data_IF_869850485968
#
_entry.id   IF_869850485968
#
_cell.length_a   1.000
_cell.length_b   1.000
_cell.length_c   1.000
_cell.angle_alpha   90.00
_cell.angle_beta   90.00
_cell.angle_gamma   90.00
#
_symmetry.space_group_name_H-M   'P 1'
#
loop_
_entity.id
_entity.type
_entity.pdbx_description
1 polymer ?
#
# COMPACT_ATOMS: atom_id res chain seq x y z
N UNK A 1 -4.59 -73.52 11.54
CA UNK A 1 -4.52 -72.97 12.26
C UNK A 1 -3.42 -71.99 11.49
N UNK A 2 -3.63 -70.73 11.54
CA UNK A 2 -2.63 -69.40 10.82
C UNK A 2 -1.89 -69.07 9.78
N UNK A 3 -2.04 -68.40 9.11
CA UNK A 3 -1.77 -66.85 9.71
C UNK A 3 -2.37 -66.06 8.19
N UNK A 4 -3.02 -64.98 8.64
CA UNK A 4 -2.94 -63.46 7.52
C UNK A 4 -2.22 -62.88 7.25
N UNK A 5 -1.48 -62.68 6.53
CA UNK A 5 -0.54 -61.86 6.02
C UNK A 5 -0.93 -60.57 5.94
N UNK A 6 -1.25 -59.17 6.96
CA UNK A 6 -2.17 -58.41 6.32
C UNK A 6 -0.91 -57.36 5.79
N UNK A 7 -0.59 -56.86 4.75
CA UNK A 7 0.33 -55.89 4.34
C UNK A 7 -0.83 -54.48 4.58
N UNK A 8 0.53 -54.27 5.62
CA UNK A 8 0.09 -52.77 6.18
C UNK A 8 0.21 -51.74 4.88
N UNK A 9 -0.68 -51.34 3.84
CA UNK A 9 0.20 -50.24 2.76
C UNK A 9 -0.08 -48.79 3.63
N UNK A 10 1.06 -48.18 4.21
CA UNK A 10 0.60 -46.55 4.97
C UNK A 10 1.52 -46.49 4.00
N UNK A 11 0.06 -45.89 3.67
CA UNK A 11 -0.03 -44.60 2.20
C UNK A 11 0.54 -42.86 3.08
N UNK A 12 1.71 -42.45 3.12
CA UNK A 12 2.35 -41.54 3.57
C UNK A 12 1.61 -40.25 2.50
N UNK A 13 0.67 -39.97 3.16
CA UNK A 13 0.02 -38.81 2.20
C UNK A 13 0.82 -37.39 2.96
N UNK A 14 1.89 -37.16 1.42
CA UNK A 14 2.75 -35.86 2.13
C UNK A 14 2.28 -34.79 2.00
N UNK A 15 2.13 -34.49 2.99
CA UNK A 15 0.99 -33.31 2.59
C UNK A 15 1.91 -32.25 2.32
N UNK A 16 1.69 -31.72 0.37
CA UNK A 16 2.15 -30.58 -0.39
C UNK A 16 2.57 -29.56 0.96
N UNK A 17 3.45 -29.46 1.41
CA UNK A 17 3.92 -27.78 1.63
C UNK A 17 3.83 -26.86 0.45
N UNK A 18 3.22 -25.83 0.42
CA UNK A 18 3.16 -24.78 -0.26
C UNK A 18 5.00 -24.17 0.08
N UNK A 19 5.55 -24.11 -1.04
CA UNK A 19 7.30 -23.49 -0.73
C UNK A 19 6.69 -22.22 -1.35
N UNK A 20 6.86 -21.14 0.20
CA UNK A 20 6.98 -19.53 0.03
C UNK A 20 8.83 -19.55 -1.07
N UNK A 21 8.53 -19.00 -2.06
CA UNK A 21 9.54 -18.19 -2.53
C UNK A 21 10.70 -16.83 -1.02
N UNK A 22 11.52 -17.46 -0.79
CA UNK A 22 12.18 -16.84 0.07
C UNK A 22 12.62 -14.76 -0.27
N UNK A 23 12.65 -14.52 0.96
CA UNK A 23 13.48 -13.21 0.68
C UNK A 23 15.01 -13.31 -0.71
N UNK A 24 14.26 -12.32 -1.59
CA UNK A 24 15.61 -12.13 -2.78
C UNK A 24 16.38 -10.66 -2.22
N UNK A 25 17.69 -11.10 -2.16
CA UNK A 25 18.75 -10.25 -1.65
C UNK A 25 19.38 -9.39 -2.63
N UNK A 26 19.03 -7.96 -3.10
CA UNK A 26 20.07 -7.26 -3.97
C UNK A 26 21.02 -7.05 -3.37
N UNK A 27 22.09 -6.77 -4.38
CA UNK A 27 23.60 -5.97 -4.16
C UNK A 27 24.16 -4.88 -4.95
N UNK A 28 23.87 -3.86 -4.97
CA UNK A 28 25.37 -3.30 -5.56
C UNK A 28 26.32 -2.99 -5.67
N UNK A 29 27.66 -3.00 -6.61
CA UNK A 29 28.66 -2.79 -6.34
C UNK A 29 29.80 -1.79 -6.68
N UNK A 30 30.64 -1.04 -5.72
CA UNK A 30 31.10 0.52 -6.35
C UNK A 30 32.06 0.30 -7.81
N UNK A 31 32.59 -0.97 -8.34
CA UNK A 31 33.02 -0.93 -9.02
C UNK A 31 32.61 -1.45 -10.24
N UNK A 32 31.14 -1.42 -10.48
CA UNK A 32 30.24 -1.43 -11.17
C UNK A 32 29.24 -3.18 -10.82
N UNK A 33 28.59 -3.61 -11.66
CA UNK A 33 27.55 -4.73 -11.19
C UNK A 33 26.65 -4.52 -10.50
N UNK A 34 26.05 -5.52 -10.04
CA UNK A 34 24.91 -6.35 -9.12
C UNK A 34 24.96 -7.43 -9.02
N UNK A 35 24.69 -8.09 -7.48
CA UNK A 35 24.04 -9.61 -7.65
C UNK A 35 22.92 -9.71 -6.87
N UNK A 36 22.29 -10.82 -7.17
CA UNK A 36 20.77 -11.00 -6.96
C UNK A 36 21.26 -12.67 -6.32
N UNK A 37 20.48 -12.58 -5.24
CA UNK A 37 20.43 -14.33 -4.51
C UNK A 37 19.62 -14.55 -3.54
N UNK A 38 18.96 -15.83 -3.31
CA UNK A 38 17.98 -16.43 -2.32
C UNK A 38 19.15 -17.76 -1.95
N UNK A 39 18.88 -17.49 -0.20
CA UNK A 39 19.22 -19.12 0.29
C UNK A 39 18.92 -20.13 -0.47
N UNK A 40 19.90 -21.18 -0.58
CA UNK A 40 19.34 -22.42 -0.79
C UNK A 40 18.77 -23.46 -0.34
N UNK A 41 17.20 -24.56 -0.60
CA UNK A 41 16.87 -24.76 0.48
C UNK A 41 16.65 -26.34 0.15
N UNK A 42 16.74 -27.43 0.77
CA UNK A 42 16.07 -28.70 0.42
C UNK A 42 15.42 -28.74 -0.85
N UNK A 43 15.61 -29.51 -2.01
CA UNK A 43 14.76 -29.41 -3.15
C UNK A 43 14.93 -28.72 -4.03
N UNK A 44 15.47 -27.22 -3.96
CA UNK A 44 15.42 -26.70 -4.96
C UNK A 44 16.36 -27.23 -6.24
N UNK A 45 16.10 -26.60 -7.24
CA UNK A 45 16.45 -27.07 -8.59
C UNK A 45 16.95 -26.46 -9.33
N UNK A 46 16.80 -25.00 -9.51
CA UNK A 46 16.78 -24.04 -10.35
C UNK A 46 15.49 -22.80 -9.71
N UNK A 47 17.26 -21.53 -9.91
CA UNK A 47 16.40 -20.10 -9.54
C UNK A 47 16.72 -19.30 -11.10
N UNK A 48 15.93 -18.74 -11.30
CA UNK A 48 15.58 -17.63 -12.56
C UNK A 48 15.67 -16.57 -12.10
N UNK A 49 15.91 -15.10 -12.47
CA UNK A 49 16.12 -13.79 -12.24
C UNK A 49 16.01 -13.52 -13.84
N UNK A 50 14.37 -12.22 -13.63
CA UNK A 50 14.31 -11.65 -14.55
C UNK A 50 13.82 -10.56 -14.12
N UNK A 51 14.80 -9.29 -14.87
CA UNK A 51 14.78 -7.92 -14.71
C UNK A 51 14.84 -6.86 -15.52
N UNK A 52 14.74 -5.73 -15.25
CA UNK A 52 14.60 -4.53 -15.83
C UNK A 52 15.01 -3.11 -15.44
N UNK A 53 16.39 -2.55 -15.91
CA UNK A 53 16.81 -1.20 -15.02
C UNK A 53 16.05 -0.05 -15.64
N UNK A 54 15.33 0.86 -14.31
CA UNK A 54 14.56 2.05 -14.09
C UNK A 54 13.13 1.70 -15.31
N UNK A 55 12.48 0.35 -15.51
CA UNK A 55 11.37 0.25 -16.00
C UNK A 55 10.58 -1.26 -15.82
N UNK A 56 9.57 -0.75 -15.39
CA UNK A 56 8.80 -1.57 -15.28
C UNK A 56 8.97 -3.19 -15.81
N UNK A 57 8.71 -4.14 -15.43
CA UNK A 57 8.42 -5.62 -16.18
C UNK A 57 6.54 -5.36 -16.57
N UNK A 58 6.11 -5.89 -18.14
CA UNK A 58 4.64 -6.44 -18.04
C UNK A 58 4.60 -7.57 -18.11
N UNK A 59 4.20 -8.54 -16.76
CA UNK A 59 3.69 -9.34 -16.39
C UNK A 59 5.07 -10.60 -16.37
N UNK A 60 5.26 -11.46 -17.03
CA UNK A 60 6.43 -12.62 -17.13
C UNK A 60 7.38 -12.14 -18.09
N UNK A 61 7.74 -11.35 -18.72
CA UNK A 61 8.52 -11.24 -19.59
C UNK A 61 9.81 -10.69 -19.33
N UNK A 62 10.66 -11.26 -20.23
CA UNK A 62 11.81 -12.10 -19.98
C UNK A 62 13.15 -10.76 -19.11
N UNK A 63 12.96 -9.53 -19.39
CA UNK A 63 13.35 -8.33 -19.41
C UNK A 63 14.57 -8.06 -19.81
N UNK A 64 15.86 -7.09 -19.63
CA UNK A 64 16.98 -6.81 -20.14
C UNK A 64 17.89 -7.79 -19.42
N UNK A 65 17.54 -8.26 -18.34
CA UNK A 65 18.51 -9.30 -17.64
C UNK A 65 17.12 -10.52 -17.46
N UNK A 66 17.57 -11.84 -18.23
CA UNK A 66 17.32 -13.11 -17.77
C UNK A 66 17.75 -14.40 -17.94
N UNK A 67 17.75 -15.11 -16.90
CA UNK A 67 18.81 -16.08 -16.79
C UNK A 67 18.35 -17.16 -15.67
N UNK A 68 18.55 -18.00 -16.30
CA UNK A 68 18.64 -19.75 -15.17
C UNK A 68 20.00 -20.09 -14.55
N UNK A 69 19.47 -19.94 -13.33
CA UNK A 69 20.90 -20.57 -12.21
C UNK A 69 20.50 -21.93 -12.16
N UNK A 70 21.16 -22.57 -12.30
CA UNK A 70 21.04 -24.15 -12.65
C UNK A 70 22.10 -24.80 -10.96
N UNK A 71 22.18 -24.16 -10.70
CA UNK A 71 23.56 -24.94 -9.27
C UNK A 71 23.64 -23.43 -8.24
N UNK A 72 23.53 -23.79 -6.89
CA UNK A 72 23.85 -22.94 -5.86
C UNK A 72 25.12 -23.19 -5.71
N UNK A 73 25.99 -22.08 -5.14
CA UNK A 73 27.24 -22.08 -4.73
C UNK A 73 27.23 -21.64 -3.33
N UNK A 74 27.63 -22.48 -2.01
CA UNK A 74 28.06 -21.40 -0.96
C UNK A 74 26.75 -21.14 -0.26
N UNK A 75 25.52 -21.99 -0.12
CA UNK A 75 24.57 -21.95 0.23
C UNK A 75 23.65 -21.19 -0.59
N UNK A 76 23.72 -20.34 -1.72
CA UNK A 76 22.81 -19.40 -2.38
C UNK A 76 22.78 -19.85 -3.54
N UNK A 77 21.77 -19.19 -4.48
CA UNK A 77 21.65 -19.21 -5.86
C UNK A 77 21.93 -18.22 -6.20
N UNK A 78 22.53 -17.89 -7.22
CA UNK A 78 23.36 -16.45 -7.61
C UNK A 78 23.03 -16.10 -8.97
N UNK A 79 22.19 -14.93 -9.25
CA UNK A 79 22.49 -14.40 -10.48
C UNK A 79 23.49 -12.74 -10.44
N UNK A 80 24.25 -13.17 -11.22
CA UNK A 80 25.46 -11.70 -10.98
C UNK A 80 25.54 -10.78 -12.72
N UNK A 81 25.09 -9.58 -12.24
CA UNK A 81 25.94 -9.12 -13.43
C UNK A 81 27.44 -8.08 -13.44
N UNK A 82 27.72 -7.70 -14.05
CA UNK A 82 29.21 -7.07 -13.77
C UNK A 82 29.38 -5.50 -14.31
N UNK A 83 28.80 -5.61 -15.60
CA UNK A 83 29.45 -4.37 -16.45
C UNK A 83 28.32 -3.09 -16.45
N UNK A 84 27.01 -3.40 -15.91
CA UNK A 84 26.11 -2.36 -15.50
C UNK A 84 26.84 -1.60 -14.59
N UNK A 85 26.62 0.00 -15.03
CA UNK A 85 26.63 0.86 -14.07
C UNK A 85 25.73 1.59 -13.21
N UNK A 86 25.35 1.46 -12.17
CA UNK A 86 24.81 1.57 -11.34
C UNK A 86 24.47 2.38 -10.70
N UNK A 87 23.47 4.09 -10.33
CA UNK A 87 23.69 4.63 -9.80
C UNK A 87 22.40 4.69 -8.62
N UNK A 88 23.28 5.59 -7.42
CA UNK A 88 22.05 6.13 -6.10
C UNK A 88 20.45 6.29 -6.55
N UNK A 89 19.52 5.56 -6.67
CA UNK A 89 18.17 5.30 -7.15
C UNK A 89 17.57 4.85 -8.40
N UNK A 90 18.55 4.32 -8.61
CA UNK A 90 18.89 3.19 -9.98
C UNK A 90 17.00 2.18 -9.21
N UNK A 91 16.53 1.85 -10.24
CA UNK A 91 15.22 1.10 -9.50
C UNK A 91 15.26 -0.40 -10.07
N UNK A 92 16.00 -1.12 -9.88
CA UNK A 92 15.73 -2.91 -10.63
C UNK A 92 14.06 -3.40 -10.18
N UNK A 93 13.63 -3.13 -11.62
CA UNK A 93 12.23 -4.08 -11.43
C UNK A 93 12.48 -5.89 -11.93
N UNK A 94 11.75 -6.20 -10.73
CA UNK A 94 12.44 -7.81 -11.14
C UNK A 94 11.24 -9.13 -10.71
N UNK A 95 10.94 -9.52 -11.69
CA UNK A 95 10.46 -11.21 -11.01
C UNK A 95 11.23 -12.52 -10.77
N UNK A 96 11.22 -13.65 -9.72
CA UNK A 96 12.20 -14.60 -9.86
C UNK A 96 10.90 -16.07 -10.07
N UNK A 97 11.60 -16.86 -10.51
CA UNK A 97 10.94 -18.28 -10.69
C UNK A 97 12.23 -19.32 -9.84
N UNK A 98 11.60 -20.07 -9.00
CA UNK A 98 11.92 -21.09 -8.34
C UNK A 98 11.62 -22.46 -8.72
N UNK A 99 12.12 -23.59 -9.08
CA UNK A 99 11.97 -25.10 -8.85
C UNK A 99 12.05 -25.59 -8.01
N UNK A 100 11.25 -26.50 -7.43
CA UNK A 100 11.73 -27.23 -5.88
C UNK A 100 10.55 -28.96 -6.50
N UNK A 101 11.33 -29.43 -6.33
CA UNK A 101 11.35 -31.27 -6.67
C UNK A 101 10.06 -31.29 -7.53
N UNK A 102 10.71 -30.48 -8.65
CA UNK A 102 9.63 -30.36 -9.80
C UNK A 102 8.67 -29.25 -10.21
N UNK A 103 8.34 -28.71 -9.16
CA UNK A 103 7.22 -27.42 -9.12
C UNK A 103 8.06 -25.89 -9.13
N UNK A 104 7.03 -25.68 -9.98
CA UNK A 104 7.90 -24.18 -10.00
C UNK A 104 6.78 -23.11 -9.41
N UNK A 105 7.65 -21.86 -8.93
CA UNK A 105 7.04 -21.04 -7.28
C UNK A 105 7.69 -19.67 -8.25
N UNK A 106 6.49 -18.57 -8.29
CA UNK A 106 7.19 -16.99 -8.68
C UNK A 106 6.83 -16.36 -7.49
N UNK A 107 7.79 -15.71 -7.84
CA UNK A 107 7.46 -14.35 -6.31
C UNK A 107 7.84 -12.22 -8.00
N UNK A 108 6.88 -12.09 -8.28
CA UNK A 108 6.09 -11.23 -9.28
C UNK A 108 6.23 -10.11 -8.88
N UNK A 109 6.34 -8.76 -9.76
CA UNK A 109 5.94 -7.18 -9.51
C UNK A 109 6.92 -6.71 -7.99
N UNK A 110 8.43 -7.38 -8.07
CA UNK A 110 9.11 -6.98 -7.32
C UNK A 110 10.29 -5.79 -7.20
N UNK A 111 10.64 -4.85 -6.49
CA UNK A 111 11.24 -4.04 -7.28
C UNK A 111 12.74 -3.92 -5.73
N UNK A 112 13.64 -3.00 -6.40
CA UNK A 112 15.15 -3.28 -5.57
C UNK A 112 15.02 -1.48 -6.10
N UNK A 113 15.60 -0.52 -5.22
CA UNK A 113 16.05 1.23 -5.07
C UNK A 113 17.59 0.85 -4.54
N UNK A 114 18.15 1.16 -5.32
CA UNK A 114 19.73 0.88 -5.26
C UNK A 114 20.24 2.30 -4.45
N UNK A 115 20.34 1.81 -2.89
CA UNK A 115 20.42 2.57 -2.20
C UNK A 115 21.55 2.63 -1.19
N UNK A 116 22.91 1.97 -1.88
CA UNK A 116 23.81 1.56 -0.92
C UNK A 116 25.39 0.73 -2.22
N UNK A 117 26.23 1.11 -2.32
CA UNK A 117 27.30 -0.44 -2.85
C UNK A 117 28.03 -0.51 -1.92
N UNK A 118 28.12 -1.67 -2.20
CA UNK A 118 29.22 -2.75 -1.30
C UNK A 118 30.70 -2.41 -2.34
N UNK A 119 31.41 -2.39 -1.21
CA UNK A 119 32.77 -2.56 -1.67
C UNK A 119 33.42 -3.57 -2.07
N UNK A 120 32.92 -4.95 -2.56
CA UNK A 120 33.46 -6.09 -2.75
C UNK A 120 33.94 -6.73 -1.77
N UNK A 121 33.07 -7.96 -1.29
CA UNK A 121 33.50 -9.30 -0.75
C UNK A 121 33.51 -9.10 0.80
N UNK A 122 32.06 -9.47 1.39
CA UNK A 122 32.12 -9.87 2.69
C UNK A 122 32.40 -9.23 3.95
N UNK A 123 31.25 -8.31 4.17
CA UNK A 123 30.94 -8.09 5.98
C UNK A 123 29.47 -7.20 5.32
N UNK A 124 28.91 -7.37 6.21
CA UNK A 124 27.69 -6.75 6.51
C UNK A 124 28.02 -5.56 7.39
N UNK A 125 28.06 -4.24 6.62
CA UNK A 125 28.28 -3.07 6.81
C UNK A 125 26.74 -2.68 7.23
N UNK A 126 26.20 -3.07 8.45
CA UNK A 126 24.94 -2.49 8.75
C UNK A 126 24.92 -1.43 8.65
N UNK A 127 24.77 -0.61 7.61
CA UNK A 127 24.17 1.05 7.08
C UNK A 127 22.63 0.53 7.49
N UNK A 128 22.27 1.14 8.70
CA UNK A 128 21.01 1.57 8.51
C UNK A 128 20.44 2.14 8.36
N UNK A 129 20.15 2.28 6.60
CA UNK A 129 19.81 3.49 6.39
C UNK A 129 17.83 3.03 6.20
N UNK A 130 17.08 3.74 6.56
CA UNK A 130 15.84 4.04 6.99
C UNK A 130 15.06 3.33 6.13
N UNK A 131 14.02 2.83 7.19
CA UNK A 131 12.95 2.67 6.33
C UNK A 131 12.67 3.74 5.15
N UNK A 132 11.43 3.54 4.04
CA UNK A 132 11.55 4.31 2.67
C UNK A 132 11.50 5.49 3.20
N UNK A 133 12.25 6.91 3.47
CA UNK A 133 12.37 7.96 3.76
C UNK A 133 10.53 8.66 3.56
N UNK A 134 10.07 8.39 2.51
CA UNK A 134 8.97 9.22 2.02
C UNK A 134 8.52 7.42 1.53
N UNK A 135 6.64 8.17 1.86
CA UNK A 135 5.48 6.91 1.60
C UNK A 135 4.53 8.00 0.66
N UNK A 136 4.33 7.61 -0.52
CA UNK A 136 3.55 8.61 -0.99
C UNK A 136 2.20 8.51 -0.72
N UNK A 137 1.79 9.73 -0.04
CA UNK A 137 0.54 9.62 0.76
C UNK A 137 -0.91 9.31 0.06
N UNK A 138 -1.56 9.26 0.91
CA UNK A 138 -3.07 8.64 0.32
C UNK A 138 -3.79 9.89 -0.38
N UNK A 139 -4.14 9.39 -1.48
CA UNK A 139 -4.68 10.29 -2.63
C UNK A 139 -5.56 10.64 -1.97
N UNK A 140 -6.22 12.13 -2.31
CA UNK A 140 -7.76 12.47 -2.29
C UNK A 140 -8.72 12.30 -3.73
N UNK A 141 -9.65 11.44 -3.74
CA UNK A 141 -10.14 11.19 -4.73
C UNK A 141 -11.57 12.26 -4.50
N UNK A 142 -12.16 12.74 -5.69
CA UNK A 142 -13.42 13.68 -5.89
C UNK A 142 -13.97 13.13 -7.13
N UNK A 143 -15.06 13.07 -6.85
CA UNK A 143 -16.02 12.83 -8.22
C UNK A 143 -16.68 14.08 -8.36
N UNK A 144 -16.37 14.75 -9.73
CA UNK A 144 -16.92 16.28 -9.85
C UNK A 144 -18.25 16.04 -10.43
N UNK A 145 -18.87 17.37 -10.38
CA UNK A 145 -20.13 17.12 -10.51
C UNK A 145 -20.21 18.40 -12.60
N UNK A 146 -20.92 18.09 -13.39
CA UNK A 146 -21.97 17.09 -13.37
C UNK A 146 -21.28 16.01 -13.93
N UNK A 147 -19.90 15.92 -13.79
CA UNK A 147 -18.74 14.28 -14.24
C UNK A 147 -17.60 14.91 -14.23
N UNK A 148 -16.53 13.84 -13.93
CA UNK A 148 -15.06 13.93 -13.66
C UNK A 148 -14.66 13.23 -13.12
N UNK A 149 -13.54 13.36 -12.49
CA UNK A 149 -12.53 12.74 -11.73
C UNK A 149 -11.52 13.67 -11.38
N UNK A 150 -11.24 13.94 -9.89
CA UNK A 150 -10.14 14.93 -9.63
C UNK A 150 -9.11 14.00 -8.39
N UNK A 151 -8.04 13.50 -8.61
CA UNK A 151 -7.41 12.89 -7.56
C UNK A 151 -5.99 13.97 -7.56
N UNK A 152 -5.77 13.87 -6.32
CA UNK A 152 -4.72 14.46 -5.59
C UNK A 152 -4.01 13.69 -3.91
N UNK A 153 -2.54 14.29 -4.07
CA UNK A 153 -1.64 14.06 -3.15
C UNK A 153 -0.99 15.95 -2.44
N UNK A 154 -1.33 16.23 -1.58
CA UNK A 154 -0.58 17.24 -0.93
C UNK A 154 1.15 16.91 -1.74
N UNK A 155 1.39 18.28 -2.06
CA UNK A 155 3.00 18.33 -2.53
C UNK A 155 4.00 18.43 -1.08
N UNK A 156 4.94 18.04 -1.38
CA UNK A 156 5.42 17.72 0.01
C UNK A 156 7.59 17.95 -0.95
N UNK A 157 8.52 18.57 0.11
CA UNK A 157 9.99 18.59 0.02
C UNK A 157 10.43 17.18 -1.08
N UNK A 158 11.24 17.55 -1.94
CA UNK A 158 11.76 16.88 -2.76
C UNK A 158 10.81 16.11 -3.96
N UNK A 159 9.45 16.28 -4.03
CA UNK A 159 8.72 16.06 -4.78
C UNK A 159 8.75 16.37 -6.44
N UNK A 160 9.11 15.45 -7.13
CA UNK A 160 9.12 16.21 -8.75
C UNK A 160 8.50 15.62 -9.78
N UNK A 161 7.85 14.27 -9.61
CA UNK A 161 6.69 14.05 -10.57
C UNK A 161 5.71 13.09 -9.44
N UNK A 162 4.28 12.99 -9.87
CA UNK A 162 3.09 12.31 -9.49
C UNK A 162 2.71 11.83 -10.62
N UNK A 163 2.54 10.25 -10.67
CA UNK A 163 1.89 9.74 -11.58
C UNK A 163 0.59 9.12 -11.47
N UNK A 164 -0.74 9.33 -11.71
CA UNK A 164 -2.21 8.09 -11.23
C UNK A 164 -2.04 7.45 -12.46
N UNK A 165 -2.21 6.06 -12.16
CA UNK A 165 -2.58 4.81 -12.98
C UNK A 165 -3.86 4.03 -12.31
N UNK A 166 -5.13 4.36 -13.10
CA UNK A 166 -5.97 3.70 -12.46
C UNK A 166 -6.97 3.23 -13.52
N UNK A 167 -8.46 2.24 -13.28
CA UNK A 167 -9.15 1.91 -13.99
C UNK A 167 -10.41 1.73 -12.71
N UNK A 168 -11.85 2.31 -13.57
CA UNK A 168 -13.09 2.11 -13.03
C UNK A 168 -13.42 0.60 -13.11
N UNK A 169 -14.36 0.35 -11.94
CA UNK A 169 -14.87 -1.27 -11.90
C UNK A 169 -13.97 -2.35 -12.42
N UNK A 170 -12.92 -2.01 -13.09
CA UNK A 170 -11.77 -3.60 -13.34
C UNK A 170 -10.77 -3.54 -12.34
N UNK A 171 -10.61 -4.58 -11.26
CA UNK A 171 -8.97 -4.14 -10.90
C UNK A 171 -8.36 -4.34 -12.16
N UNK A 172 -6.71 -3.34 -11.56
CA UNK A 172 -5.64 -3.51 -12.37
C UNK A 172 -5.17 -5.37 -12.22
N UNK A 173 -4.71 -5.89 -13.56
CA UNK A 173 -4.76 -7.06 -13.56
C UNK A 173 -3.22 -7.67 -13.05
N UNK A 174 -1.97 -6.89 -13.43
CA UNK A 174 -0.90 -6.29 -12.90
C UNK A 174 -0.50 -5.22 -11.50
N UNK A 175 0.54 -5.48 -10.69
CA UNK A 175 0.39 -4.60 -9.37
C UNK A 175 0.48 -3.02 -10.71
N UNK A 176 1.05 -3.18 -11.76
CA UNK A 176 2.03 -1.75 -12.04
C UNK A 176 1.26 -1.43 -13.92
N UNK A 177 0.09 -2.21 -14.07
CA UNK A 177 -0.89 -1.56 -15.14
C UNK A 177 -1.19 -0.39 -15.06
N UNK A 178 -0.83 0.59 -16.08
CA UNK A 178 -1.35 1.70 -16.22
C UNK A 178 -2.90 2.00 -16.70
N UNK A 179 -3.69 1.48 -16.33
CA UNK A 179 -5.48 1.19 -16.95
C UNK A 179 -5.54 2.21 -17.60
N UNK A 180 -7.22 2.73 -17.60
CA UNK A 180 -7.64 3.28 -18.59
C UNK A 180 -7.36 4.93 -18.22
N UNK A 181 -7.00 5.11 -17.03
CA UNK A 181 -6.66 6.37 -16.62
C UNK A 181 -5.35 6.56 -16.25
N UNK A 182 -4.47 6.84 -16.94
CA UNK A 182 -2.89 7.14 -16.94
C UNK A 182 -2.11 8.42 -17.03
N UNK A 183 -2.01 9.26 -16.36
CA UNK A 183 -1.20 10.95 -16.68
C UNK A 183 0.18 10.46 -15.22
N UNK A 184 1.31 11.67 -15.80
CA UNK A 184 2.32 11.74 -15.41
C UNK A 184 1.72 13.15 -15.15
N UNK A 185 2.30 14.31 -14.10
CA UNK A 185 1.73 15.07 -13.52
C UNK A 185 3.32 15.48 -13.06
N UNK A 186 3.91 16.64 -13.97
CA UNK A 186 5.16 17.31 -13.69
C UNK A 186 5.18 18.67 -13.02
N UNK A 187 4.27 19.20 -12.34
CA UNK A 187 3.91 20.05 -11.64
C UNK A 187 3.07 20.30 -10.35
N UNK A 188 3.27 20.52 -9.10
CA UNK A 188 1.94 21.23 -8.60
C UNK A 188 1.36 22.30 -8.49
N UNK A 189 0.07 22.41 -8.07
CA UNK A 189 -1.05 23.11 -8.43
C UNK A 189 -1.15 23.79 -6.71
N UNK A 190 -0.70 24.91 -6.29
CA UNK A 190 -1.87 25.54 -5.06
C UNK A 190 -1.15 24.46 -3.75
N UNK A 191 -0.32 23.49 -3.66
CA UNK A 191 0.40 23.51 -2.82
C UNK A 191 -0.09 21.36 -2.83
N UNK A 192 -0.59 20.95 -4.08
CA UNK A 192 -0.91 19.70 -4.44
C UNK A 192 -0.62 19.34 -5.99
N UNK A 193 -0.28 18.15 -6.18
CA UNK A 193 -0.36 17.21 -7.11
C UNK A 193 -1.45 16.80 -7.45
N UNK A 194 -2.13 17.36 -8.83
CA UNK A 194 -3.41 16.90 -9.14
C UNK A 194 -3.77 16.47 -10.60
N UNK A 195 -3.86 15.21 -10.75
CA UNK A 195 -4.61 14.84 -11.88
C UNK A 195 -5.95 14.67 -11.59
N UNK A 196 -6.64 15.71 -13.19
CA UNK A 196 -7.88 15.58 -13.64
C UNK A 196 -8.44 15.29 -14.50
N UNK A 197 -9.20 14.91 -14.82
CA UNK A 197 -10.19 14.15 -15.94
C UNK A 197 -11.61 15.03 -16.08
N UNK A 198 -11.80 15.78 -16.59
CA UNK A 198 -13.74 16.81 -16.73
C UNK A 198 -14.77 15.61 -17.21
N UNK A 199 -14.20 14.22 -17.95
CA UNK A 199 -14.65 13.66 -19.26
C UNK A 199 -15.20 11.94 -18.34
N UNK A 200 -14.94 12.02 -17.40
CA UNK A 200 -14.83 10.15 -16.60
C UNK A 200 -16.31 10.46 -16.03
N UNK A 201 -17.48 9.99 -16.15
CA UNK A 201 -18.80 9.85 -15.75
C UNK A 201 -18.81 8.03 -14.91
N UNK A 202 -18.54 8.90 -13.64
CA UNK A 202 -18.79 8.25 -12.52
C UNK A 202 -20.25 8.10 -11.76
N UNK A 203 -20.82 6.60 -11.45
CA UNK A 203 -21.87 6.81 -10.89
C UNK A 203 -21.61 6.22 -9.11
N UNK A 204 -22.44 6.21 -7.98
CA UNK A 204 -22.84 5.76 -6.92
C UNK A 204 -22.47 4.15 -7.06
N UNK A 205 -21.78 4.09 -6.28
CA UNK A 205 -21.16 2.34 -5.51
C UNK A 205 -20.13 2.34 -7.41
N UNK A 206 -19.70 3.05 -8.16
CA UNK A 206 -18.30 2.66 -8.99
C UNK A 206 -17.31 2.91 -7.98
N UNK A 207 -16.48 1.57 -8.19
CA UNK A 207 -14.87 1.45 -8.21
C UNK A 207 -13.84 1.86 -8.72
N UNK A 208 -13.09 2.46 -8.52
CA UNK A 208 -11.80 3.36 -9.04
C UNK A 208 -10.46 2.23 -8.32
N UNK A 209 -10.25 1.35 -9.06
CA UNK A 209 -8.76 0.53 -9.02
C UNK A 209 -7.49 1.60 -9.15
N UNK A 210 -6.54 1.58 -8.47
CA UNK A 210 -5.41 2.71 -8.81
C UNK A 210 -4.09 2.10 -7.97
N UNK A 211 -3.20 3.12 -8.85
CA UNK A 211 -2.05 2.78 -7.78
C UNK A 211 -1.55 4.62 -7.78
N UNK A 212 -0.54 5.09 -7.27
CA UNK A 212 0.26 5.91 -7.20
C UNK A 212 1.49 6.04 -7.48
N UNK A 213 2.47 7.01 -8.62
CA UNK A 213 4.09 6.55 -8.60
C UNK A 213 4.06 8.35 -8.04
N UNK A 214 5.44 8.29 -7.27
CA UNK A 214 5.87 9.79 -6.99
C UNK A 214 7.33 9.53 -7.47
N UNK A 215 8.09 10.41 -7.62
CA UNK A 215 9.67 10.69 -7.77
C UNK A 215 9.78 11.49 -6.76
N UNK A 216 10.71 11.39 -5.98
CA UNK A 216 11.17 12.43 -5.04
C UNK A 216 12.94 12.27 -4.70
N UNK A 217 13.14 13.27 -4.85
CA UNK A 217 14.71 13.43 -4.50
C UNK A 217 15.45 12.85 -6.16
N UNK A 218 14.44 12.37 -7.15
CA UNK A 218 15.07 11.66 -7.79
C UNK A 218 14.69 9.87 -7.84
N UNK A 219 14.03 9.71 -6.97
CA UNK A 219 13.52 8.40 -6.31
C UNK A 219 12.57 7.93 -6.30
N UNK A 220 11.88 6.80 -7.29
CA UNK A 220 10.85 6.38 -7.41
C UNK A 220 10.21 5.90 -6.00
N UNK A 221 9.01 5.79 -5.86
CA UNK A 221 8.00 5.65 -5.13
C UNK A 221 6.40 5.58 -5.60
N UNK A 222 6.27 4.13 -5.09
CA UNK A 222 4.18 3.96 -5.41
C UNK A 222 3.77 3.47 -4.28
N UNK A 223 2.63 3.75 -4.47
CA UNK A 223 1.68 2.83 -3.43
C UNK A 223 0.60 2.27 -4.34
N UNK A 224 0.75 0.99 -4.09
CA UNK A 224 -0.20 -0.40 -4.86
C UNK A 224 -1.81 -0.57 -4.51
N UNK A 225 -2.21 -1.29 -5.27
CA UNK A 225 -3.34 -1.56 -5.02
C UNK A 225 -4.13 -1.00 -4.28
N UNK A 226 -4.63 0.45 -4.44
CA UNK A 226 -5.23 1.17 -4.02
C UNK A 226 -6.94 1.26 -4.10
N UNK A 227 -8.02 1.11 -4.13
CA UNK A 227 -8.88 1.43 -4.18
C UNK A 227 -10.07 2.63 -3.79
N UNK A 228 -10.61 3.03 -4.13
CA UNK A 228 -12.34 3.58 -4.15
C UNK A 228 -13.36 3.60 -4.03
N UNK A 229 -14.36 4.05 -3.50
CA UNK A 229 -16.06 3.54 -3.82
C UNK A 229 -16.29 5.04 -4.45
N UNK A 230 -16.81 5.56 -4.85
CA UNK A 230 -17.69 6.46 -5.37
C UNK A 230 -18.78 6.07 -4.84
N UNK A 231 -19.36 8.14 -3.90
CA UNK A 231 -20.18 8.34 -2.79
C UNK A 231 -20.51 9.80 -3.17
N UNK A 232 -21.71 9.81 -3.54
CA UNK A 232 -22.30 10.97 -3.34
C UNK A 232 -22.34 11.67 -4.84
N UNK A 233 -22.37 11.30 -5.75
CA UNK A 233 -22.59 11.81 -7.36
C UNK A 233 -24.02 12.00 -7.51
N UNK A 234 -24.72 12.97 -7.24
CA UNK A 234 -25.64 13.69 -7.19
C UNK A 234 -26.82 12.97 -8.54
N UNK A 235 -28.36 12.32 -8.70
CA UNK A 235 -29.31 12.30 -9.34
C UNK A 235 -29.72 13.46 -9.45
N UNK A 236 -30.08 14.22 -10.50
CA UNK A 236 -30.59 15.44 -10.80
C UNK A 236 -31.54 15.84 -9.86
N UNK A 237 -31.14 16.67 -8.70
CA UNK A 237 -32.56 17.32 -8.05
C UNK A 237 -32.55 18.94 -8.59
N UNK A 238 -34.07 18.92 -9.30
CA UNK A 238 -34.18 20.40 -9.82
C UNK A 238 -33.60 21.50 -9.53
N UNK A 239 -33.19 22.02 -10.04
CA UNK A 239 -33.18 23.89 -9.16
C UNK A 239 -34.31 24.44 -8.82
N UNK A 240 -34.07 24.66 -7.52
CA UNK A 240 -34.83 25.74 -6.54
C UNK A 240 -33.97 26.26 -5.75
N UNK A 241 -33.60 27.47 -5.99
CA UNK A 241 -33.23 28.57 -4.99
C UNK A 241 -32.17 28.65 -4.15
N UNK A 242 -30.94 29.50 -4.46
CA UNK A 242 -30.64 30.07 -3.51
C UNK A 242 -31.33 30.28 -1.99
N UNK A 243 -30.99 29.35 -0.96
CA UNK A 243 -31.10 29.88 0.85
C UNK A 243 -29.75 29.24 1.24
N UNK A 244 -29.26 30.90 1.77
CA UNK A 244 -28.13 30.41 2.45
C UNK A 244 -28.57 29.98 3.93
N UNK A 245 -27.63 29.33 4.51
CA UNK A 245 -28.24 28.40 5.81
C UNK A 245 -27.04 27.51 6.00
N UNK A 246 -26.31 27.59 6.60
CA UNK A 246 -25.95 27.89 8.48
C UNK A 246 -25.52 26.39 8.93
N UNK A 247 -24.54 26.05 9.32
CA UNK A 247 -23.90 24.95 10.04
C UNK A 247 -24.60 24.80 11.23
N UNK A 248 -25.81 23.86 11.50
CA UNK A 248 -26.30 23.98 12.80
C UNK A 248 -25.04 23.88 14.10
N UNK A 249 -25.05 24.24 15.16
CA UNK A 249 -24.05 24.44 16.10
C UNK A 249 -24.56 23.00 17.03
N UNK A 250 -23.16 22.97 17.93
CA UNK A 250 -24.10 21.44 19.02
C UNK A 250 -24.65 21.82 19.65
N UNK A 251 -25.77 20.90 20.21
CA UNK A 251 -26.68 21.44 21.00
C UNK A 251 -26.49 21.21 22.71
N UNK A 252 -26.23 22.40 22.99
CA UNK A 252 -26.01 22.49 24.51
C UNK A 252 -26.97 22.18 24.99
N UNK A 253 -27.49 21.51 25.96
CA UNK A 253 -28.82 21.10 26.75
C UNK A 253 -28.39 21.45 27.98
N UNK A 254 -28.65 22.66 28.65
CA UNK A 254 -28.59 23.24 30.33
C UNK A 254 -29.20 22.45 30.79
N UNK A 255 -29.23 21.03 31.88
CA UNK A 255 -29.91 21.05 32.66
C UNK A 255 -29.43 21.25 34.58
N UNK A 256 -30.81 21.03 35.05
CA UNK A 256 -29.98 22.26 36.58
C UNK A 256 -28.95 21.03 37.53
N UNK A 257 -28.61 20.20 36.83
CA UNK A 257 -27.52 19.39 37.67
C UNK A 257 -26.36 18.98 36.68
N UNK A 258 -25.75 20.15 35.91
CA UNK A 258 -24.83 20.37 35.35
C UNK A 258 -24.93 20.06 33.43
N UNK A 259 -23.52 20.88 32.98
CA UNK A 259 -23.88 20.81 31.69
C UNK A 259 -23.39 19.74 30.68
N UNK A 260 -24.27 19.11 30.06
CA UNK A 260 -24.13 17.73 29.03
C UNK A 260 -23.78 18.47 27.46
N UNK A 261 -22.97 18.00 27.39
CA UNK A 261 -22.68 17.84 25.59
C UNK A 261 -22.92 16.36 25.04
N UNK A 262 -23.36 16.35 24.05
CA UNK A 262 -23.61 15.17 23.13
C UNK A 262 -23.21 15.60 21.40
N UNK A 263 -22.10 14.86 20.96
CA UNK A 263 -21.53 14.46 20.21
C UNK A 263 -22.14 12.95 19.35
N UNK A 264 -22.28 13.36 18.01
CA UNK A 264 -22.63 12.44 17.09
C UNK A 264 -21.58 12.00 16.07
N UNK A 265 -20.88 11.07 15.86
CA UNK A 265 -20.08 11.04 14.66
C UNK A 265 -20.70 9.40 13.96
N UNK A 266 -20.50 9.36 12.63
CA UNK A 266 -20.15 8.19 11.53
C UNK A 266 -19.30 8.17 11.27
N UNK A 267 -18.59 6.54 11.63
CA UNK A 267 -17.03 6.53 11.09
C UNK A 267 -17.41 5.39 9.89
N UNK A 268 -16.37 5.27 9.00
CA UNK A 268 -16.04 4.89 7.79
C UNK A 268 -17.08 3.37 8.49
N UNK A 269 -17.51 2.70 7.28
CA UNK A 269 -18.63 1.18 7.43
C UNK A 269 -19.96 2.10 8.58
N UNK A 270 -20.25 2.89 8.27
CA UNK A 270 -21.37 3.32 8.44
C UNK A 270 -22.00 3.18 10.20
N UNK A 271 -20.94 3.14 10.70
CA UNK A 271 -21.30 2.45 12.53
C UNK A 271 -21.70 4.51 12.98
N UNK A 272 -22.58 4.58 14.05
CA UNK A 272 -23.03 5.51 14.54
C UNK A 272 -22.00 5.82 15.54
N UNK A 273 -21.54 6.29 16.40
CA UNK A 273 -21.19 6.24 17.99
C UNK A 273 -21.56 7.94 18.77
N UNK A 274 -22.15 7.86 19.41
CA UNK A 274 -22.41 8.87 20.66
C UNK A 274 -21.65 9.05 21.53
N UNK A 275 -21.51 10.16 21.92
CA UNK A 275 -20.32 10.79 23.10
C UNK A 275 -20.81 11.65 23.93
N UNK A 276 -21.30 11.12 25.52
CA UNK A 276 -22.13 12.23 25.99
C UNK A 276 -20.83 12.57 27.01
N UNK A 277 -20.65 13.61 27.42
CA UNK A 277 -19.88 14.50 28.61
C UNK A 277 -20.99 15.42 29.46
N UNK A 278 -20.28 15.13 30.79
CA UNK A 278 -21.13 15.64 32.01
C UNK A 278 -19.89 15.97 32.80
N UNK A 279 -19.95 17.71 32.92
CA UNK A 279 -19.10 17.98 33.95
C UNK A 279 -17.53 18.07 34.05
N UNK A 280 -17.17 17.97 32.89
CA UNK A 280 -15.91 17.67 31.91
C UNK A 280 -15.61 15.58 31.82
N UNK A 281 -16.54 14.89 32.32
CA UNK A 281 -16.32 13.01 32.33
C UNK A 281 -17.36 12.97 31.59
N UNK A 282 -16.92 12.13 30.74
CA UNK A 282 -17.34 11.03 29.78
C UNK A 282 -18.41 9.96 30.66
N UNK A 283 -19.59 10.38 30.10
CA UNK A 283 -20.84 9.42 31.06
C UNK A 283 -21.13 8.33 30.41
N UNK A 284 -21.47 8.02 29.12
CA UNK A 284 -21.64 7.22 27.73
C UNK A 284 -20.63 6.88 26.13
N UNK A 285 -20.77 5.84 25.88
CA UNK A 285 -20.32 5.77 24.98
C UNK A 285 -21.20 4.53 23.99
N UNK A 286 -21.79 4.38 22.68
CA UNK A 286 -22.87 3.20 22.32
C UNK A 286 -22.25 3.51 21.03
N UNK A 287 -22.02 2.42 20.08
CA UNK A 287 -20.86 0.94 21.10
C UNK A 287 -20.03 1.00 21.11
N UNK A 288 -19.50 0.14 21.83
CA UNK A 288 -18.33 0.28 22.98
C UNK A 288 -17.13 -0.29 21.66
N UNK A 289 -15.82 0.75 21.18
CA UNK A 289 -14.97 -0.48 20.51
C UNK A 289 -13.73 -0.10 22.20
N UNK A 290 -12.57 -1.05 21.66
CA UNK A 290 -12.44 -1.67 23.14
C UNK A 290 -11.54 -0.73 23.63
N UNK A 291 -10.41 0.06 23.07
CA UNK A 291 -9.68 0.92 23.84
C UNK A 291 -10.08 2.84 23.73
N UNK A 292 -10.61 3.43 24.83
CA UNK A 292 -10.38 4.80 24.84
C UNK A 292 -9.15 5.22 25.92
N UNK A 293 -8.69 6.44 25.52
CA UNK A 293 -7.70 6.63 26.74
C UNK A 293 -7.87 8.24 26.70
N UNK A 294 -7.84 9.09 28.00
CA UNK A 294 -8.13 9.85 28.48
C UNK A 294 -6.48 10.61 28.76
N UNK A 295 -6.27 11.66 28.12
CA UNK A 295 -5.43 12.30 27.64
C UNK A 295 -5.05 13.67 29.21
N UNK A 296 -6.41 14.14 29.72
CA UNK A 296 -6.62 15.05 31.17
C UNK A 296 -8.23 15.21 30.99
N UNK A 297 -8.66 15.61 31.88
CA UNK A 297 -9.85 16.14 32.69
C UNK A 297 -11.08 17.25 30.93
N UNK A 298 -9.92 17.75 30.26
CA UNK A 298 -10.61 18.12 29.01
C UNK A 298 -9.92 18.13 27.38
N UNK A 299 -9.40 16.94 27.67
CA UNK A 299 -9.53 15.98 25.90
C UNK A 299 -9.34 14.47 26.42
N UNK A 300 -10.50 14.53 25.64
CA UNK A 300 -11.11 13.09 25.15
C UNK A 300 -9.91 12.31 24.06
N UNK A 301 -9.32 11.60 24.00
CA UNK A 301 -8.62 11.12 22.62
C UNK A 301 -9.47 9.21 22.20
N UNK A 302 -10.25 9.82 21.40
CA UNK A 302 -11.05 7.87 21.10
C UNK A 302 -10.47 7.59 19.43
N UNK A 303 -9.37 6.22 20.08
CA UNK A 303 -8.94 5.80 19.09
C UNK A 303 -9.94 4.24 18.34
N UNK A 304 -10.14 4.03 16.98
CA UNK A 304 -10.34 2.99 16.88
C UNK A 304 -9.10 1.91 15.96
N UNK A 305 -9.11 1.02 16.93
CA UNK A 305 -8.69 -0.17 16.17
C UNK A 305 -9.25 -1.65 16.05
N UNK A 306 -8.91 -1.61 14.59
CA UNK A 306 -9.53 -3.08 13.94
C UNK A 306 -8.04 -3.88 14.54
N UNK A 307 -8.67 -5.25 14.95
CA UNK A 307 -7.94 -6.43 15.75
C UNK A 307 -6.81 -6.60 14.45
N UNK A 308 -7.02 -6.23 12.75
CA UNK A 308 -5.88 -5.99 11.96
C UNK A 308 -4.73 -5.02 11.98
N UNK A 309 -4.32 -4.25 12.83
CA UNK A 309 -3.25 -3.35 13.39
C UNK A 309 -4.37 -1.95 12.17
N UNK A 310 -5.18 -1.60 11.54
CA UNK A 310 -5.29 -0.30 11.47
C UNK A 310 -5.77 1.14 12.22
N UNK A 311 -5.42 1.42 12.81
CA UNK A 311 -5.82 2.70 13.62
C UNK A 311 -5.95 3.68 13.30
N UNK A 312 -7.31 4.71 13.37
CA UNK A 312 -7.43 5.75 12.88
C UNK A 312 -7.13 7.00 13.60
N UNK A 313 -6.55 8.07 13.00
CA UNK A 313 -6.18 9.03 13.92
C UNK A 313 -6.90 9.69 14.52
N UNK A 314 -6.51 10.00 15.55
CA UNK A 314 -6.87 10.47 16.79
C UNK A 314 -7.64 11.73 16.42
N UNK A 315 -8.97 12.43 17.60
CA UNK A 315 -9.87 13.53 16.99
C UNK A 315 -9.35 14.18 17.84
N UNK A 316 -9.09 15.48 18.35
CA UNK A 316 -9.02 16.20 18.82
C UNK A 316 -9.84 17.21 19.61
N UNK A 317 -10.80 16.47 20.57
CA UNK A 317 -12.17 17.54 20.86
C UNK A 317 -11.88 18.56 22.06
N UNK A 318 -11.42 19.61 21.93
CA UNK A 318 -10.70 20.50 22.96
C UNK A 318 -12.23 21.09 22.79
N UNK A 319 -12.55 21.69 23.82
CA UNK A 319 -13.66 22.32 24.48
C UNK A 319 -13.38 23.93 24.34
N UNK A 320 -13.39 24.95 23.69
CA UNK A 320 -12.94 25.82 22.98
C UNK A 320 -14.34 26.47 24.24
N UNK A 321 -13.56 27.11 25.61
CA UNK A 321 -13.76 27.92 26.20
C UNK A 321 -14.56 29.21 25.94
#
# INVERSE_FOLDING_TARGET
MWRICGILFLHLISAQQNYNVPEVKLQAFRNGGFQVSIPDSPGVELFAFHGNLNEPLKDLEAGQWSKDILKSRNDRWTFKESDIKLKLGDIIYYWVYVKVHGLGYTKTNQYWIVSSFDEKGDSLVNVRYPKPLYEVPNAKLEALHPKGLRVSIPDEPGVELFAFHGKVNSPLTHDLEAGTMSRDILKPKNGRWIFQDDNIRLKNGDVIYYWLYAIVDGLGYQKLNQKWIVTGVGDSVPTTQRISGSVTPPVTQQTTDGEVFQLDFIIPDGMEMTVVMKDGKLLLKKPLPPQAEFENEDKVKIGYCKATQICLPWVDITQRK
#
